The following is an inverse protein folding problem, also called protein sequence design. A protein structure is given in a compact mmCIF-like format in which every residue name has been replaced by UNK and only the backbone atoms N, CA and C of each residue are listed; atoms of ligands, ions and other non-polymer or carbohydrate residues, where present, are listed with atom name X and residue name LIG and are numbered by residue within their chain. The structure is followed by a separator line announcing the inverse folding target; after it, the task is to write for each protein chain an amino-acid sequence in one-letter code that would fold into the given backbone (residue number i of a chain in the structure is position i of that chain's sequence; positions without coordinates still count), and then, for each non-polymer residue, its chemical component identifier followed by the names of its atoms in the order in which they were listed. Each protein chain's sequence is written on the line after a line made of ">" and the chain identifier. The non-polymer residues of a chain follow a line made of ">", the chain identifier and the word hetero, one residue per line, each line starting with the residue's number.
data_IF_918879105015
#
_entry.id   IF_918879105015
#
_cell.length_a   1.000
_cell.length_b   1.000
_cell.length_c   1.000
_cell.angle_alpha   90.00
_cell.angle_beta   90.00
_cell.angle_gamma   90.00
#
_symmetry.space_group_name_H-M   'P 1'
#
loop_
_entity.id
_entity.type
_entity.pdbx_description
1 polymer ?
#
# COMPACT_ATOMS: atom_id res chain seq x y z
N UNK A 1 6.13 7.10 -9.28
CA UNK A 1 6.32 5.94 -8.35
C UNK A 1 5.33 5.18 -9.23
N UNK A 2 5.61 3.90 -9.97
CA UNK A 2 5.05 3.41 -10.64
C UNK A 2 4.70 1.56 -10.55
N UNK A 3 3.98 0.96 -10.31
CA UNK A 3 3.68 -0.09 -11.07
C UNK A 3 2.44 0.02 -12.10
N UNK A 4 2.25 -0.63 -13.09
CA UNK A 4 1.29 -0.24 -13.66
C UNK A 4 -0.14 -0.65 -13.81
N UNK A 5 -0.41 -1.01 -12.44
CA UNK A 5 -1.50 -1.49 -11.94
C UNK A 5 -1.15 -2.79 -11.05
N UNK A 6 -2.26 -3.11 -9.89
CA UNK A 6 -2.27 -4.58 -9.24
C UNK A 6 -2.91 -4.98 -10.16
N UNK A 7 -2.28 -6.39 -10.41
CA UNK A 7 -3.10 -7.43 -11.16
C UNK A 7 -4.11 -8.53 -10.30
N UNK A 8 -4.14 -7.87 -8.86
CA UNK A 8 -4.35 -8.68 -7.72
C UNK A 8 -3.95 -10.40 -7.95
N UNK A 9 -4.28 -10.93 -6.96
CA UNK A 9 -3.84 -12.65 -6.61
C UNK A 9 -4.60 -13.21 -7.07
N UNK A 10 -4.43 -14.67 -7.27
CA UNK A 10 -5.15 -15.70 -7.54
C UNK A 10 -5.92 -16.09 -6.03
N UNK A 11 -7.06 -16.40 -5.72
CA UNK A 11 -7.79 -16.83 -4.71
C UNK A 11 -6.86 -17.68 -3.46
N UNK A 12 -6.14 -18.88 -3.83
CA UNK A 12 -5.01 -19.28 -3.75
C UNK A 12 -3.47 -18.81 -3.28
N UNK A 13 -3.54 -17.97 -4.22
CA UNK A 13 -1.94 -17.59 -4.07
C UNK A 13 -1.59 -16.73 -2.70
N UNK A 14 -0.21 -16.82 -2.39
CA UNK A 14 -0.17 -16.18 -1.34
C UNK A 14 0.13 -14.51 -1.32
N UNK A 15 -0.56 -13.65 -0.53
CA UNK A 15 -0.34 -12.19 -0.58
C UNK A 15 1.02 -11.71 -0.05
N UNK A 16 1.77 -10.44 -0.84
CA UNK A 16 2.82 -9.89 -0.25
C UNK A 16 2.11 -9.23 1.11
N UNK A 17 2.99 -9.45 2.03
CA UNK A 17 2.82 -8.00 2.91
C UNK A 17 3.62 -6.47 1.93
N UNK A 18 3.27 -5.51 2.73
CA UNK A 18 3.36 -4.12 2.22
C UNK A 18 4.77 -3.99 2.34
N UNK A 19 6.04 -4.25 3.39
CA UNK A 19 6.98 -4.10 2.58
C UNK A 19 7.64 -4.82 1.81
N UNK A 20 6.56 -6.42 1.63
CA UNK A 20 7.41 -7.34 -0.07
C UNK A 20 7.17 -6.89 -1.28
N UNK A 21 5.93 -5.77 -0.70
CA UNK A 21 5.24 -5.27 -2.38
C UNK A 21 5.87 -4.13 -2.44
N UNK A 22 6.31 -3.15 -1.31
CA UNK A 22 7.46 -1.84 -1.67
C UNK A 22 9.03 -2.22 -2.19
N UNK A 23 9.16 -3.15 -2.03
CA UNK A 23 10.68 -3.73 -2.64
C UNK A 23 10.56 -4.74 -3.39
N UNK A 24 9.24 -5.14 -4.12
CA UNK A 24 9.09 -5.82 -5.25
C UNK A 24 9.88 -7.64 -4.62
N UNK A 25 9.83 -7.68 -3.51
CA UNK A 25 9.95 -9.01 -3.02
C UNK A 25 9.12 -10.62 -3.33
N UNK A 26 9.41 -11.37 -3.55
CA UNK A 26 8.12 -12.40 -3.67
C UNK A 26 7.19 -12.32 -1.87
N UNK A 27 5.79 -12.43 -2.34
CA UNK A 27 5.52 -12.80 -3.40
C UNK A 27 4.62 -12.19 -4.35
N UNK A 28 5.32 -10.86 -4.37
CA UNK A 28 4.64 -9.77 -5.26
C UNK A 28 4.94 -9.63 -6.47
N UNK A 29 4.20 -9.82 -7.32
CA UNK A 29 3.79 -9.89 -8.91
C UNK A 29 4.18 -8.44 -9.55
N UNK A 30 4.37 -7.74 -8.96
CA UNK A 30 4.65 -6.22 -9.70
C UNK A 30 6.31 -6.08 -9.09
N UNK A 31 7.01 -5.14 -10.04
CA UNK A 31 8.59 -4.76 -9.74
C UNK A 31 8.37 -3.97 -7.93
N UNK A 32 9.46 -3.53 -7.93
CA UNK A 32 9.89 -2.54 -7.08
C UNK A 32 9.83 -1.19 -6.85
N UNK A 33 8.85 -0.67 -5.90
CA UNK A 33 8.39 0.60 -6.25
C UNK A 33 9.69 2.08 -5.64
N UNK A 34 9.59 2.81 -7.13
CA UNK A 34 10.50 3.62 -7.18
C UNK A 34 10.00 4.76 -7.69
N UNK A 35 10.76 5.93 -7.68
CA UNK A 35 10.76 7.65 -8.14
C UNK A 35 11.12 6.95 -9.46
N UNK A 36 10.05 7.58 -10.34
CA UNK A 36 10.14 7.55 -11.74
C UNK A 36 10.32 9.16 -12.62
N UNK A 37 9.87 10.25 -12.02
CA UNK A 37 9.80 11.61 -11.73
C UNK A 37 9.57 12.22 -10.71
N UNK A 38 10.29 13.26 -10.81
CA UNK A 38 10.75 14.57 -9.81
C UNK A 38 9.27 14.49 -9.20
N UNK A 39 9.01 15.21 -7.88
CA UNK A 39 7.91 15.30 -6.91
C UNK A 39 7.39 16.88 -7.60
N UNK A 40 6.09 17.08 -7.85
CA UNK A 40 5.46 18.35 -8.23
C UNK A 40 5.98 18.81 -9.90
N UNK A 41 6.41 17.78 -10.66
CA UNK A 41 6.78 18.11 -12.34
C UNK A 41 4.98 17.63 -12.87
N UNK A 42 4.54 16.70 -12.56
CA UNK A 42 3.41 16.22 -13.37
C UNK A 42 2.53 15.55 -11.89
N UNK A 43 0.99 15.29 -12.77
CA UNK A 43 0.29 14.35 -11.86
C UNK A 43 0.23 13.34 -12.40
N UNK A 44 0.47 12.34 -11.61
CA UNK A 44 0.34 10.66 -11.84
C UNK A 44 -0.42 9.93 -11.30
N UNK A 45 -1.50 9.21 -11.42
CA UNK A 45 -2.03 8.56 -10.39
C UNK A 45 -1.05 7.30 -10.22
N UNK A 46 -0.92 6.85 -8.97
CA UNK A 46 -0.20 5.78 -8.15
C UNK A 46 -1.02 4.80 -7.12
N UNK A 47 -0.80 3.74 -7.84
CA UNK A 47 -1.74 2.43 -6.45
C UNK A 47 -0.50 2.83 -5.40
N UNK A 48 0.70 2.37 -6.02
CA UNK A 48 2.24 2.31 -4.70
C UNK A 48 2.49 3.58 -4.10
N UNK A 49 1.52 4.66 -4.48
CA UNK A 49 1.73 6.07 -4.14
C UNK A 49 0.82 6.04 -2.04
N UNK A 50 -0.16 5.01 -2.82
CA UNK A 50 -1.07 4.74 -1.21
C UNK A 50 -0.50 3.36 -0.30
N UNK A 51 0.39 2.63 -0.65
CA UNK A 51 1.09 2.00 -0.52
C UNK A 51 2.26 2.46 0.28
N UNK A 52 2.86 3.32 0.01
CA UNK A 52 3.77 4.46 0.65
C UNK A 52 3.00 5.41 1.60
N UNK A 53 1.86 5.81 1.72
CA UNK A 53 1.11 6.42 2.43
C UNK A 53 1.03 5.78 3.50
N UNK A 54 0.36 4.55 3.33
CA UNK A 54 -0.51 3.63 4.49
C UNK A 54 1.02 3.43 5.19
N UNK A 55 2.44 2.76 4.74
CA UNK A 55 3.54 2.46 5.59
C UNK A 55 4.15 3.95 6.34
N UNK A 56 3.69 5.00 6.10
CA UNK A 56 4.39 6.44 6.73
C UNK A 56 3.08 6.91 7.70
N UNK A 57 1.49 6.59 7.43
CA UNK A 57 1.10 6.31 8.89
C UNK A 57 1.16 5.04 9.80
N UNK A 58 1.89 4.21 9.38
CA UNK A 58 2.45 3.00 10.53
C UNK A 58 3.76 3.33 11.36
N UNK A 59 4.61 3.72 10.67
CA UNK A 59 5.51 4.80 10.75
C UNK A 59 4.93 5.90 11.96
N UNK A 60 4.52 6.90 11.57
CA UNK A 60 3.77 8.05 12.56
C UNK A 60 3.25 7.30 13.35
N UNK A 61 2.52 6.06 13.55
CA UNK A 61 1.40 5.87 14.29
C UNK A 61 2.52 4.96 15.68
N UNK A 62 3.67 4.72 14.89
CA UNK A 62 4.58 3.19 15.96
C UNK A 62 3.58 1.92 15.89
N UNK A 63 2.85 1.65 15.06
CA UNK A 63 2.58 0.19 14.75
C UNK A 63 2.26 -0.23 13.58
N UNK A 64 1.95 -1.88 13.70
CA UNK A 64 2.06 -2.64 11.95
C UNK A 64 0.88 -2.65 12.21
N UNK A 65 -0.54 -2.69 12.56
CA UNK A 65 -1.45 -2.66 12.65
C UNK A 65 -2.49 -1.81 11.75
N UNK A 66 -2.50 -1.57 10.72
CA UNK A 66 -3.43 -0.84 9.91
C UNK A 66 -4.60 -0.77 9.85
N UNK A 67 -5.40 -2.16 10.03
CA UNK A 67 -6.58 -1.74 10.06
C UNK A 67 -7.24 -1.33 11.53
N UNK A 68 -6.66 -1.36 12.37
CA UNK A 68 -7.16 -0.98 13.74
C UNK A 68 -6.99 0.82 13.91
N UNK A 69 -5.53 0.87 13.18
CA UNK A 69 -5.58 2.31 12.58
C UNK A 69 -6.39 3.20 12.26
N UNK A 70 -7.01 2.49 11.15
CA UNK A 70 -8.23 3.21 9.97
C UNK A 70 -9.56 2.84 10.85
N UNK A 71 -9.90 1.41 11.92
CA UNK A 71 -10.84 1.84 12.75
C UNK A 71 -10.80 2.89 13.20
N UNK A 72 -9.84 3.50 14.08
CA UNK A 72 -9.81 4.58 15.34
C UNK A 72 -10.11 5.82 14.70
N UNK A 73 -9.26 5.84 13.45
CA UNK A 73 -9.11 7.21 13.20
C UNK A 73 -10.20 7.87 11.89
N UNK A 74 -10.33 6.89 11.45
CA UNK A 74 -11.18 6.92 10.20
C UNK A 74 -12.37 6.82 10.43
N UNK A 75 -12.73 4.96 10.45
CA UNK A 75 -13.46 4.05 10.19
C UNK A 75 -14.42 4.09 11.09
N UNK A 76 -15.05 5.03 12.71
CA UNK A 76 -15.62 4.81 13.18
C UNK A 76 -17.16 3.94 13.11
N UNK A 77 -17.29 3.78 11.86
CA UNK A 77 -18.77 3.02 11.64
C UNK A 77 -18.92 1.78 11.78
N UNK A 78 -19.90 0.87 11.90
CA UNK A 78 -19.77 -0.43 12.18
C UNK A 78 -19.82 -1.43 11.04
N UNK A 79 -20.02 -0.51 9.61
CA UNK A 79 -20.05 -1.40 8.56
C UNK A 79 -19.14 -0.80 7.26
N UNK A 80 -17.72 -0.79 7.89
CA UNK A 80 -16.70 -0.21 6.62
C UNK A 80 -15.31 -0.75 7.72
N UNK A 81 -14.93 -1.61 7.04
CA UNK A 81 -13.72 -2.10 7.18
C UNK A 81 -12.22 -2.17 6.11
N UNK A 82 -11.33 -2.42 7.02
CA UNK A 82 -10.01 -2.86 6.26
C UNK A 82 -9.45 -4.07 6.11
N UNK A 83 -9.66 -4.98 5.24
CA UNK A 83 -9.59 -6.63 5.37
C UNK A 83 -7.83 -6.85 4.79
#
# INVERSE_FOLDING_TARGET
>A
MGVDGFPGYETNAPVPTLRQMLEGEAPTNTGPVRVEQAPGTDFHYSGSGYCIAQQLMLDAAGTTNFAALMQHLVLGMKASIYA
#
